data_IF_130349902910
#
_entry.id   IF_130349902910
#
_cell.length_a   1.000
_cell.length_b   1.000
_cell.length_c   1.000
_cell.angle_alpha   90.00
_cell.angle_beta   90.00
_cell.angle_gamma   90.00
#
_symmetry.space_group_name_H-M   'P 1'
#
loop_
_entity.id
_entity.type
_entity.pdbx_description
1 polymer ?
#
# COMPACT_ATOMS: atom_id res chain seq x y z
N UNK A 1 -5.71 8.29 10.73
CA UNK A 1 -5.00 7.71 9.34
C UNK A 1 -6.19 8.33 8.17
N UNK A 2 -6.12 9.32 7.67
CA UNK A 2 -6.65 10.16 6.69
C UNK A 2 -6.49 9.63 5.18
N UNK A 3 -7.69 9.43 4.75
CA UNK A 3 -7.56 8.65 3.28
C UNK A 3 -8.44 9.46 2.28
N UNK A 4 -7.59 9.64 1.32
CA UNK A 4 -8.38 9.90 0.24
C UNK A 4 -8.76 9.48 -1.12
N UNK A 5 -9.62 9.27 -2.05
CA UNK A 5 -9.75 8.77 -3.11
C UNK A 5 -8.79 8.88 -4.22
N UNK A 6 -8.44 8.21 -4.30
CA UNK A 6 -7.18 7.99 -5.64
C UNK A 6 -7.74 9.20 -6.76
N UNK A 7 -8.87 8.71 -7.34
CA UNK A 7 -9.49 9.43 -8.46
C UNK A 7 -9.93 10.72 -8.09
N UNK A 8 -10.34 11.11 -7.01
CA UNK A 8 -10.87 12.74 -6.43
C UNK A 8 -9.14 13.44 -6.14
N UNK A 9 -8.57 12.71 -5.90
CA UNK A 9 -7.25 13.23 -5.86
C UNK A 9 -6.23 13.59 -7.64
N UNK A 10 -6.29 12.79 -7.63
CA UNK A 10 -6.33 13.13 -9.53
C UNK A 10 -6.76 14.10 -10.33
N UNK A 11 -7.98 14.39 -10.08
CA UNK A 11 -8.97 15.22 -10.84
C UNK A 11 -8.54 16.61 -10.29
N UNK A 12 -8.37 16.77 -8.85
CA UNK A 12 -7.60 18.28 -8.15
C UNK A 12 -6.10 18.11 -8.52
N UNK A 13 -5.58 17.41 -8.39
CA UNK A 13 -3.77 17.45 -8.98
C UNK A 13 -3.69 16.28 -9.95
N UNK A 14 -3.36 16.73 -11.11
CA UNK A 14 -3.13 15.23 -11.91
C UNK A 14 -1.22 14.84 -11.89
N UNK A 15 -0.62 16.05 -10.96
CA UNK A 15 0.97 15.73 -10.91
C UNK A 15 0.89 14.48 -9.80
N UNK A 16 -0.29 14.07 -8.95
CA UNK A 16 0.00 13.78 -7.62
C UNK A 16 0.31 12.11 -7.72
N UNK A 17 0.31 11.92 -8.28
CA UNK A 17 1.40 10.45 -8.34
C UNK A 17 2.99 10.91 -8.60
N UNK A 18 3.57 11.93 -9.10
CA UNK A 18 4.78 12.19 -8.85
C UNK A 18 5.24 12.49 -7.54
N UNK A 19 4.25 13.01 -6.50
CA UNK A 19 4.49 13.60 -5.16
C UNK A 19 4.07 12.23 -4.57
N UNK A 20 4.15 11.19 -4.41
CA UNK A 20 3.81 9.87 -3.63
C UNK A 20 5.43 10.09 -2.51
N UNK A 21 5.21 9.66 -1.65
CA UNK A 21 5.81 9.38 -0.34
C UNK A 21 6.83 10.75 -0.33
N UNK A 22 6.49 11.81 -0.28
CA UNK A 22 7.36 12.91 0.06
C UNK A 22 6.42 13.58 1.59
N UNK A 23 7.33 13.88 1.90
CA UNK A 23 6.27 14.69 3.59
C UNK A 23 6.21 16.30 3.32
N UNK A 24 5.27 16.11 4.16
CA UNK A 24 4.58 17.75 3.95
C UNK A 24 5.05 18.61 5.34
N UNK A 25 6.10 19.55 4.78
CA UNK A 25 6.82 20.43 5.44
C UNK A 25 5.90 21.37 6.93
N UNK A 26 6.06 20.83 8.18
CA UNK A 26 5.22 21.57 9.14
C UNK A 26 4.88 22.79 9.33
N UNK A 27 6.65 23.08 9.01
CA UNK A 27 6.46 24.72 9.02
C UNK A 27 5.84 25.58 7.88
N UNK A 28 5.58 24.82 6.84
CA UNK A 28 4.63 25.70 5.95
C UNK A 28 3.26 25.72 6.25
N UNK A 29 2.44 27.32 6.65
CA UNK A 29 1.59 27.87 6.84
C UNK A 29 0.39 26.95 6.00
N UNK A 30 0.57 26.51 4.85
CA UNK A 30 -0.72 25.93 4.54
C UNK A 30 -0.52 24.54 4.84
N UNK A 31 0.57 23.87 4.89
CA UNK A 31 0.40 22.49 5.78
C UNK A 31 -0.17 22.43 7.29
N UNK A 32 0.27 23.65 8.10
CA UNK A 32 -0.53 23.73 9.36
C UNK A 32 -1.90 24.11 9.06
N UNK A 33 -2.61 24.61 8.07
CA UNK A 33 -3.62 24.83 7.81
C UNK A 33 -4.51 23.64 7.58
N UNK A 34 -3.62 22.32 6.76
CA UNK A 34 -4.28 21.34 6.59
C UNK A 34 -4.24 20.68 7.65
N UNK A 35 -3.94 20.79 8.63
CA UNK A 35 -3.65 19.92 9.88
C UNK A 35 -4.68 20.01 10.67
N UNK A 36 -5.11 21.77 11.56
CA UNK A 36 -5.57 21.85 12.00
C UNK A 36 -7.12 21.47 11.26
N UNK A 37 -7.44 21.64 10.05
CA UNK A 37 -9.04 21.03 9.48
C UNK A 37 -8.79 19.50 9.86
N UNK A 38 -7.78 18.73 9.11
CA UNK A 38 -7.85 17.47 9.74
C UNK A 38 -8.47 17.30 10.83
N UNK A 39 -7.41 17.88 12.01
CA UNK A 39 -7.68 17.42 13.28
C UNK A 39 -9.42 17.77 13.71
N UNK A 40 -9.67 18.95 13.36
CA UNK A 40 -11.17 19.67 13.39
C UNK A 40 -12.48 18.37 12.95
N UNK A 41 -11.93 17.95 11.86
CA UNK A 41 -12.62 16.79 11.24
C UNK A 41 -13.01 15.45 11.88
N UNK A 42 -12.03 15.17 12.67
CA UNK A 42 -11.63 14.13 13.11
C UNK A 42 -12.20 14.18 14.87
N UNK A 43 -12.25 15.16 15.04
CA UNK A 43 -12.86 15.91 16.25
C UNK A 43 -14.38 16.05 16.49
N UNK A 44 -15.00 15.93 15.46
CA UNK A 44 -16.50 17.01 15.13
C UNK A 44 -16.82 15.45 14.81
N UNK A 45 -17.97 15.45 15.68
CA UNK A 45 -19.16 14.15 15.44
C UNK A 45 -20.26 14.37 14.17
N UNK A 46 -20.04 14.26 13.16
CA UNK A 46 -20.70 14.37 12.09
C UNK A 46 -22.35 13.48 11.64
N UNK A 47 -22.78 12.84 12.86
CA UNK A 47 -23.49 11.97 12.97
C UNK A 47 -24.88 12.61 12.37
N UNK A 48 -25.23 14.13 13.18
CA UNK A 48 -25.64 15.14 12.88
C UNK A 48 -25.80 16.23 11.87
N UNK A 49 -24.91 15.67 11.06
CA UNK A 49 -24.41 16.87 9.72
C UNK A 49 -25.50 16.16 8.64
N UNK A 50 -25.99 17.10 7.93
CA UNK A 50 -26.46 16.47 6.42
C UNK A 50 -25.30 15.70 5.37
N UNK A 51 -25.74 15.23 4.74
CA UNK A 51 -25.09 14.90 3.51
C UNK A 51 -24.09 16.08 2.43
N UNK A 52 -25.01 16.78 2.16
CA UNK A 52 -24.50 18.00 1.60
C UNK A 52 -23.21 18.61 2.23
N UNK A 53 -23.70 18.93 3.41
CA UNK A 53 -22.38 19.40 4.36
C UNK A 53 -21.14 19.04 4.62
N UNK A 54 -21.17 17.44 4.88
CA UNK A 54 -20.07 17.14 5.18
C UNK A 54 -19.53 16.71 3.80
N UNK A 55 -20.16 16.57 2.74
CA UNK A 55 -19.31 16.66 1.05
C UNK A 55 -19.02 18.21 0.94
N UNK A 56 -19.20 19.07 1.12
CA UNK A 56 -18.74 20.53 1.11
C UNK A 56 -17.24 20.38 1.85
N UNK A 57 -17.57 20.02 3.11
CA UNK A 57 -16.18 19.85 4.56
C UNK A 57 -15.22 19.18 3.58
N UNK A 58 -15.66 17.85 2.89
CA UNK A 58 -14.66 16.81 2.38
C UNK A 58 -13.72 17.50 1.16
N UNK A 59 -14.66 18.33 0.46
CA UNK A 59 -14.01 18.87 -0.69
C UNK A 59 -13.18 20.00 0.00
N UNK A 60 -12.99 21.28 0.81
CA UNK A 60 -12.85 22.09 1.19
C UNK A 60 -11.25 21.50 1.88
N UNK A 61 -11.16 20.23 2.56
CA UNK A 61 -10.20 19.60 2.98
C UNK A 61 -9.26 18.77 1.55
N UNK A 62 -10.02 18.37 0.49
CA UNK A 62 -9.07 17.99 -0.43
C UNK A 62 -8.62 19.11 -1.20
N UNK A 63 -9.18 20.48 -1.43
CA UNK A 63 -8.74 21.59 -1.93
C UNK A 63 -7.88 22.29 -1.19
N UNK A 64 -7.78 22.44 0.04
CA UNK A 64 -6.68 22.50 0.59
C UNK A 64 -5.26 21.47 1.08
N UNK A 65 -5.52 20.27 0.39
CA UNK A 65 -4.63 19.44 0.16
C UNK A 65 -3.60 19.76 -1.08
N UNK A 66 -4.62 20.15 -1.86
CA UNK A 66 -4.58 20.32 -3.48
C UNK A 66 -3.83 21.60 -3.67
N UNK A 67 -4.02 22.76 -2.38
CA UNK A 67 -2.69 24.00 -2.20
C UNK A 67 -1.45 23.66 -2.04
N UNK A 68 -1.55 22.43 -0.72
CA UNK A 68 -0.17 21.96 -0.87
C UNK A 68 0.41 21.16 -1.42
N UNK A 69 0.00 20.55 -2.67
CA UNK A 69 0.59 19.83 -3.84
C UNK A 69 1.08 21.15 -4.77
N UNK A 70 0.32 21.52 -5.07
CA UNK A 70 0.80 23.22 -6.13
C UNK A 70 1.69 24.11 -5.47
N UNK A 71 2.25 24.17 -4.11
CA UNK A 71 2.98 25.05 -3.91
C UNK A 71 4.18 23.56 -3.65
N UNK A 72 4.20 22.68 -3.68
CA UNK A 72 5.31 21.49 -3.70
C UNK A 72 6.24 21.69 -4.72
N UNK A 73 4.58 21.44 -5.72
CA UNK A 73 4.91 21.45 -7.22
C UNK A 73 5.97 22.78 -8.08
N UNK A 74 5.31 23.94 -7.37
CA UNK A 74 6.22 24.92 -8.14
C UNK A 74 7.49 25.65 -7.23
N UNK A 75 7.51 24.63 -6.00
CA UNK A 75 9.16 24.71 -5.30
C UNK A 75 9.71 23.25 -5.94
N UNK A 76 8.98 22.46 -6.59
CA UNK A 76 9.71 21.23 -6.88
C UNK A 76 10.30 21.31 -8.34
N UNK A 77 9.74 22.48 -8.67
CA UNK A 77 11.08 22.97 -10.34
C UNK A 77 12.08 23.33 -9.87
N UNK A 78 13.18 23.49 -8.48
CA UNK A 78 14.27 23.70 -8.41
C UNK A 78 15.12 22.14 -8.21
N UNK A 79 14.30 21.04 -8.10
CA UNK A 79 15.02 19.56 -7.37
C UNK A 79 14.54 18.69 -8.49
N UNK A 80 15.56 18.18 -9.50
CA UNK A 80 15.28 17.09 -10.71
C UNK A 80 14.21 16.30 -9.77
N UNK A 81 13.26 15.23 -10.64
CA UNK A 81 12.69 14.40 -10.44
C UNK A 81 13.54 13.36 -9.82
N UNK A 82 13.20 12.70 -8.51
CA UNK A 82 14.10 11.68 -8.18
C UNK A 82 13.96 10.69 -9.07
N UNK A 83 14.69 10.06 -9.93
CA UNK A 83 15.25 8.94 -10.95
C UNK A 83 14.88 7.69 -10.63
N UNK A 84 15.46 7.45 -9.07
CA UNK A 84 15.67 6.33 -8.16
C UNK A 84 13.84 6.24 -7.93
N UNK A 85 13.33 7.32 -7.52
CA UNK A 85 12.02 7.26 -6.85
C UNK A 85 11.09 6.50 -8.16
N UNK A 86 11.29 7.71 -9.07
CA UNK A 86 10.50 7.27 -9.83
C UNK A 86 10.53 5.63 -10.59
N UNK A 87 11.99 5.15 -10.54
CA UNK A 87 11.97 3.57 -10.89
C UNK A 87 11.21 2.88 -9.69
N UNK A 88 11.80 2.90 -8.57
CA UNK A 88 11.10 2.10 -7.76
C UNK A 88 9.68 2.34 -7.55
N UNK A 89 9.35 2.90 -7.77
CA UNK A 89 7.85 2.74 -7.71
C UNK A 89 7.18 2.01 -8.69
N UNK A 90 7.78 2.33 -9.90
CA UNK A 90 7.38 1.48 -10.97
C UNK A 90 7.33 0.13 -11.15
N UNK A 91 8.94 -0.29 -10.39
CA UNK A 91 9.06 -1.32 -10.40
C UNK A 91 8.14 -2.20 -9.30
N UNK A 92 7.96 -1.75 -8.29
CA UNK A 92 6.81 -2.20 -7.28
C UNK A 92 5.59 -2.29 -7.68
N UNK A 93 4.63 -1.36 -8.06
CA UNK A 93 3.58 -1.78 -9.13
C UNK A 93 3.61 -2.85 -9.86
N UNK A 94 4.46 -2.96 -10.78
CA UNK A 94 4.62 -4.05 -11.86
C UNK A 94 4.48 -5.17 -10.83
N UNK A 95 5.50 -5.33 -10.13
CA UNK A 95 5.59 -6.71 -9.29
C UNK A 95 4.21 -6.70 -8.31
N UNK A 96 3.12 -5.84 -7.98
CA UNK A 96 2.37 -5.95 -7.61
C UNK A 96 0.89 -6.64 -8.38
N UNK A 97 1.10 -6.23 -9.79
CA UNK A 97 0.05 -6.87 -10.67
C UNK A 97 0.39 -8.19 -10.98
N UNK A 98 1.96 -8.42 -10.95
CA UNK A 98 2.51 -9.70 -11.37
C UNK A 98 2.49 -10.79 -10.02
N UNK A 99 2.49 -10.36 -9.02
CA UNK A 99 2.64 -11.14 -7.51
C UNK A 99 2.20 -12.18 -7.54
N UNK A 100 1.19 -12.80 -8.38
CA UNK A 100 0.95 -14.29 -8.48
C UNK A 100 1.65 -15.16 -9.57
N UNK A 101 2.38 -14.22 -10.17
CA UNK A 101 3.35 -14.85 -11.30
C UNK A 101 4.48 -15.96 -10.73
N UNK A 102 4.46 -17.17 -10.68
CA UNK A 102 5.61 -17.99 -9.98
C UNK A 102 6.88 -17.66 -10.46
N UNK A 103 6.79 -17.17 -11.64
CA UNK A 103 8.40 -17.21 -12.63
C UNK A 103 8.99 -15.72 -12.68
N UNK A 104 7.94 -14.64 -11.66
CA UNK A 104 8.04 -13.27 -11.37
C UNK A 104 9.28 -13.15 -11.49
N UNK A 105 10.66 -12.51 -12.38
CA UNK A 105 11.99 -12.74 -11.65
C UNK A 105 12.30 -10.92 -12.39
N UNK A 106 13.94 -10.81 -11.65
CA UNK A 106 14.03 -9.58 -12.10
C UNK A 106 14.45 -9.02 -14.02
N UNK A 107 14.50 -10.64 -14.27
CA UNK A 107 14.63 -9.86 -15.70
C UNK A 107 13.33 -9.95 -16.74
N UNK A 108 12.24 -10.59 -15.77
CA UNK A 108 10.64 -9.97 -16.83
C UNK A 108 10.54 -8.63 -16.30
N UNK A 109 11.26 -8.11 -15.31
CA UNK A 109 10.55 -7.15 -14.52
C UNK A 109 11.81 -5.81 -15.24
N UNK A 110 12.62 -6.35 -15.50
CA UNK A 110 14.10 -5.54 -16.81
C UNK A 110 13.51 -4.98 -17.99
N UNK A 111 12.84 -6.44 -18.31
CA UNK A 111 12.14 -5.76 -19.94
C UNK A 111 10.54 -5.31 -20.19
N UNK A 112 10.59 -5.46 -18.99
CA UNK A 112 8.96 -5.07 -19.30
C UNK A 112 8.80 -3.25 -18.78
N UNK A 113 9.90 -3.14 -17.82
CA UNK A 113 9.76 -1.61 -17.53
C UNK A 113 11.06 -0.58 -18.26
N UNK A 114 11.88 -1.86 -19.05
CA UNK A 114 13.00 -0.56 -19.64
C UNK A 114 14.10 -0.79 -18.66
N UNK A 115 14.86 -0.99 -17.81
CA UNK A 115 15.29 -0.75 -16.57
C UNK A 115 16.36 -1.77 -16.35
N UNK A 116 17.49 -1.65 -16.13
CA UNK A 116 18.68 -2.56 -16.51
C UNK A 116 18.75 -3.33 -14.63
N UNK A 117 18.67 -4.51 -14.71
CA UNK A 117 18.61 -5.56 -14.00
C UNK A 117 19.60 -4.68 -12.94
N UNK A 118 21.22 -4.47 -13.11
CA UNK A 118 21.95 -3.76 -12.19
C UNK A 118 21.38 -2.51 -11.57
N UNK A 119 21.02 -1.82 -12.00
CA UNK A 119 19.85 -0.68 -11.87
C UNK A 119 19.10 -0.97 -10.79
N UNK A 120 17.97 -2.44 -10.74
CA UNK A 120 16.96 -2.46 -10.10
C UNK A 120 17.76 -3.44 -8.75
N UNK A 121 19.28 -3.72 -8.60
CA UNK A 121 19.63 -4.77 -7.78
C UNK A 121 20.68 -3.02 -6.80
N UNK A 122 20.68 -2.00 -7.95
CA UNK A 122 21.47 -0.77 -6.48
C UNK A 122 19.90 -0.20 -6.11
N UNK A 123 18.91 -0.09 -6.51
CA UNK A 123 17.98 0.26 -6.18
C UNK A 123 17.41 -0.99 -4.78
N UNK A 124 17.34 -1.91 -4.57
CA UNK A 124 17.04 -2.38 -3.97
C UNK A 124 18.20 -3.12 -2.53
N UNK A 125 19.50 -2.68 -2.51
CA UNK A 125 20.44 -2.28 -2.07
C UNK A 125 19.89 -1.54 -1.09
N UNK A 126 19.43 -0.47 -1.42
CA UNK A 126 19.42 1.33 -0.72
C UNK A 126 18.10 0.49 0.42
N UNK A 127 17.40 -0.39 0.05
CA UNK A 127 16.63 -0.38 0.62
C UNK A 127 16.76 -2.07 1.58
N UNK A 128 18.06 -2.50 1.94
CA UNK A 128 18.73 -3.55 2.35
C UNK A 128 18.17 -4.72 2.13
N UNK A 129 17.61 -5.00 1.11
CA UNK A 129 17.38 -6.29 0.73
C UNK A 129 17.16 -6.43 -0.50
N UNK A 130 17.19 -7.78 -1.15
CA UNK A 130 17.37 -8.37 -2.33
C UNK A 130 16.40 -8.23 -2.86
N UNK A 131 16.00 -7.87 -4.59
CA UNK A 131 14.65 -7.96 -4.73
C UNK A 131 13.54 -8.84 -4.54
N UNK A 132 14.64 -10.31 -4.63
CA UNK A 132 14.06 -12.09 -4.54
C UNK A 132 13.65 -12.15 -3.47
N UNK A 133 13.83 -11.56 -2.19
CA UNK A 133 13.98 -11.48 -0.82
C UNK A 133 12.66 -10.16 -0.44
N UNK A 134 12.48 -9.43 -1.62
CA UNK A 134 11.55 -8.23 -1.52
C UNK A 134 10.21 -9.01 -1.62
N UNK A 135 9.99 -9.62 -3.04
CA UNK A 135 8.97 -10.64 -3.53
C UNK A 135 8.74 -11.66 -2.63
N UNK A 136 9.59 -12.50 -1.81
CA UNK A 136 9.10 -13.60 -0.86
C UNK A 136 8.64 -12.79 0.04
N UNK A 137 9.02 -11.91 0.69
CA UNK A 137 7.96 -11.39 1.42
C UNK A 137 6.87 -10.25 1.11
N UNK A 138 6.79 -9.66 -0.12
CA UNK A 138 5.63 -9.49 -0.41
C UNK A 138 4.27 -10.74 -0.58
N UNK A 139 4.84 -12.25 -1.20
CA UNK A 139 4.25 -13.12 -1.04
C UNK A 139 3.54 -13.87 -0.23
N UNK A 140 4.34 -13.66 1.01
CA UNK A 140 4.36 -14.31 2.61
C UNK A 140 2.91 -13.32 3.07
N UNK A 141 3.13 -11.90 3.07
CA UNK A 141 2.24 -10.67 2.83
C UNK A 141 0.62 -11.06 2.51
N UNK A 142 0.81 -11.51 1.11
CA UNK A 142 -0.51 -11.75 0.13
C UNK A 142 -0.71 -13.05 1.08
N UNK A 143 -0.64 -13.91 0.95
CA UNK A 143 -1.20 -15.28 1.93
C UNK A 143 -1.21 -15.38 3.58
N UNK A 144 -0.75 -14.30 4.14
CA UNK A 144 -1.57 -14.13 5.36
C UNK A 144 -2.57 -13.60 5.31
N UNK A 145 -2.89 -12.34 4.44
CA UNK A 145 -3.93 -11.77 4.29
C UNK A 145 -5.09 -12.65 3.78
N UNK A 146 -5.04 -13.39 2.88
CA UNK A 146 -5.88 -14.63 2.21
C UNK A 146 -6.09 -15.47 3.12
N UNK A 147 -5.63 -15.84 4.46
CA UNK A 147 -5.53 -16.45 5.35
C UNK A 147 -6.77 -16.28 6.16
N UNK A 148 -7.21 -15.06 6.44
CA UNK A 148 -8.03 -14.23 6.79
C UNK A 148 -8.92 -14.00 6.77
N UNK A 149 -9.21 -13.76 5.34
CA UNK A 149 -10.60 -13.38 4.00
C UNK A 149 -11.29 -14.75 4.76
N UNK A 150 -12.62 -14.35 5.08
CA UNK A 150 -13.66 -15.64 5.52
C UNK A 150 -13.73 -15.79 3.74
N UNK A 151 -14.08 -15.21 3.06
CA UNK A 151 -14.68 -15.43 1.62
C UNK A 151 -13.34 -16.44 0.94
N UNK A 152 -12.35 -16.76 1.54
CA UNK A 152 -11.54 -17.82 0.84
C UNK A 152 -11.47 -18.62 2.21
N UNK A 153 -12.15 -18.95 2.82
CA UNK A 153 -12.35 -20.10 3.68
C UNK A 153 -12.42 -21.32 3.33
N UNK A 154 -13.01 -21.68 2.12
CA UNK A 154 -13.28 -22.99 0.69
C UNK A 154 -11.94 -23.37 0.15
N UNK A 155 -10.51 -22.39 0.49
CA UNK A 155 -9.34 -22.72 -0.38
C UNK A 155 -8.62 -23.60 0.65
N UNK A 156 -7.96 -24.45 0.54
CA UNK A 156 -6.48 -24.80 0.91
C UNK A 156 -5.30 -23.90 1.28
N UNK A 157 -4.41 -24.16 2.12
CA UNK A 157 -3.62 -23.38 2.37
C UNK A 157 -2.43 -23.43 1.12
N UNK A 158 -2.21 -24.74 1.01
CA UNK A 158 -1.64 -24.94 -0.35
C UNK A 158 -1.89 -24.41 -1.66
N UNK A 159 -3.25 -24.10 -1.95
CA UNK A 159 -4.07 -23.43 -3.05
C UNK A 159 -3.77 -21.86 -2.60
N UNK A 160 -3.65 -20.94 -1.84
CA UNK A 160 -3.37 -20.23 -1.37
C UNK A 160 -1.97 -19.67 -1.41
N UNK A 161 -1.54 -20.61 -1.00
CA UNK A 161 0.34 -20.43 -1.29
C UNK A 161 0.21 -20.01 -3.17
N UNK A 162 -0.07 -21.27 -3.74
CA UNK A 162 -0.21 -21.09 -5.39
C UNK A 162 -0.73 -20.38 -5.47
N UNK A 163 -1.81 -19.64 -5.57
CA UNK A 163 -2.42 -18.46 -5.84
C UNK A 163 -1.67 -17.21 -5.45
N UNK A 164 -0.66 -16.85 -4.67
CA UNK A 164 -0.08 -16.42 -4.33
C UNK A 164 1.37 -16.33 -5.11
N UNK A 165 1.35 -17.33 -5.71
CA UNK A 165 2.61 -17.11 -6.63
C UNK A 165 3.84 -17.66 -6.24
N UNK A 166 3.83 -19.03 -5.08
CA UNK A 166 4.80 -19.83 -4.83
C UNK A 166 4.79 -20.85 -5.26
N UNK A 167 5.44 -21.84 -5.95
CA UNK A 167 6.04 -23.07 -6.75
C UNK A 167 6.43 -24.16 -5.90
N UNK A 168 6.75 -23.83 -4.71
CA UNK A 168 6.85 -25.02 -3.88
C UNK A 168 6.22 -24.61 -2.34
N UNK A 169 5.71 -25.43 -1.81
CA UNK A 169 4.95 -24.96 -0.72
C UNK A 169 5.99 -25.56 0.61
N UNK A 170 7.02 -26.59 0.37
CA UNK A 170 7.97 -26.79 1.65
C UNK A 170 8.58 -25.62 2.05
N UNK A 171 9.39 -24.54 0.86
CA UNK A 171 10.05 -23.09 1.42
C UNK A 171 8.71 -22.21 2.25
N UNK A 172 7.70 -22.21 2.10
CA UNK A 172 6.35 -21.44 2.91
C UNK A 172 6.29 -21.57 4.10
N UNK A 173 6.17 -22.76 4.37
CA UNK A 173 6.16 -23.18 5.85
C UNK A 173 6.92 -22.79 7.35
N UNK A 174 8.41 -22.96 6.75
CA UNK A 174 9.24 -22.07 7.50
C UNK A 174 9.43 -20.81 7.45
N UNK A 175 9.01 -20.44 6.11
CA UNK A 175 9.30 -19.07 5.75
C UNK A 175 8.26 -18.15 6.58
N UNK A 176 6.95 -18.45 6.69
CA UNK A 176 5.54 -18.22 7.45
C UNK A 176 6.03 -18.18 8.50
N UNK A 177 6.56 -19.03 9.61
CA UNK A 177 6.40 -18.95 11.01
C UNK A 177 7.44 -18.21 11.01
N UNK A 178 8.98 -17.94 10.28
CA UNK A 178 10.08 -17.72 10.70
C UNK A 178 9.86 -15.77 10.44
N UNK A 179 8.91 -15.38 9.83
CA UNK A 179 8.08 -13.99 9.65
C UNK A 179 7.21 -13.50 10.63
N UNK A 180 5.96 -14.44 10.89
CA UNK A 180 4.91 -14.12 11.60
C UNK A 180 5.25 -14.75 12.99
N UNK A 181 5.69 -15.26 13.31
CA UNK A 181 5.66 -16.19 14.79
C UNK A 181 4.58 -17.00 15.01
N UNK A 182 4.48 -17.78 14.04
CA UNK A 182 3.42 -19.17 13.81
C UNK A 182 2.30 -19.59 12.48
N UNK A 183 1.87 -21.02 12.35
CA UNK A 183 1.99 -21.69 11.18
C UNK A 183 0.92 -20.68 10.59
N UNK A 184 0.81 -20.83 9.42
CA UNK A 184 -0.20 -20.52 8.24
C UNK A 184 -1.84 -21.54 9.15
N UNK A 185 -1.71 -22.35 9.32
CA UNK A 185 -2.65 -23.63 9.80
C UNK A 185 -3.27 -22.24 11.64
N UNK A 186 -2.10 -22.36 11.72
CA UNK A 186 -2.59 -21.11 13.26
C UNK A 186 -3.52 -19.99 13.34
N UNK A 187 -2.46 -19.16 12.10
CA UNK A 187 -3.31 -17.97 11.87
C UNK A 187 -4.63 -18.11 11.37
N UNK A 188 -4.87 -19.16 10.29
CA UNK A 188 -6.32 -19.34 9.98
C UNK A 188 -6.94 -19.56 10.97
N UNK A 189 -6.97 -20.45 12.36
CA UNK A 189 -7.80 -20.72 12.79
C UNK A 189 -7.76 -20.05 13.83
N UNK A 190 -7.01 -19.16 14.62
CA UNK A 190 -7.03 -18.05 15.24
C UNK A 190 -7.97 -16.52 14.64
N UNK A 191 -8.21 -16.54 13.39
CA UNK A 191 -9.15 -15.77 12.85
C UNK A 191 -10.08 -16.13 12.41
N UNK A 192 -10.27 -17.51 12.28
CA UNK A 192 -12.17 -17.90 11.91
C UNK A 192 -12.57 -18.24 13.26
N UNK A 193 -11.74 -18.18 14.68
CA UNK A 193 -12.69 -17.98 15.68
C UNK A 193 -12.26 -16.32 16.38
N UNK A 194 -11.76 -15.74 15.87
CA UNK A 194 -12.05 -14.29 16.03
C UNK A 194 -13.16 -13.68 15.29
N UNK A 195 -13.43 -14.20 14.00
CA UNK A 195 -14.39 -14.04 13.14
C UNK A 195 -15.87 -14.47 13.51
N UNK A 196 -16.10 -15.53 14.32
CA UNK A 196 -17.11 -16.50 15.09
C UNK A 196 -16.85 -15.63 15.94
N UNK A 197 -16.53 -15.16 17.24
CA UNK A 197 -16.91 -14.70 18.61
C UNK A 197 -17.35 -13.22 17.88
N UNK A 198 -16.88 -12.48 17.06
CA UNK A 198 -17.90 -11.21 16.89
C UNK A 198 -18.98 -11.21 16.36
N UNK A 199 -19.39 -12.35 15.42
CA UNK A 199 -20.90 -12.67 14.97
C UNK A 199 -21.44 -13.46 15.86
N UNK A 200 -20.86 -13.94 17.04
CA UNK A 200 -22.00 -14.40 18.17
C UNK A 200 -22.34 -13.61 19.32
N UNK A 201 -21.83 -11.99 18.88
CA UNK A 201 -21.81 -10.67 20.29
C UNK A 201 -22.51 -9.97 19.25
N UNK A 202 -22.71 -10.29 17.77
CA UNK A 202 -24.08 -9.16 17.39
C UNK A 202 -25.27 -9.73 17.31
N UNK A 203 -25.37 -10.83 18.24
CA UNK A 203 -26.77 -11.86 18.08
C UNK A 203 -26.99 -11.29 19.43
#
# INVERSE_FOLDING_TARGET
>A
MLIFPAEMMRAISPAIDALTATTLDSHNPTTKLLTLMADSYFQTSFETLSTHTITHAANALAEIFAANVAEFSTKADTTKPNLELFHITRIKQYVFKNLNNPELSIQNVSQALQISPAHIHRLFKVEEQTFSAWIWTRRLLACKLALQDPAKSHLTISQIVYNCGFNKPSHFSRAFRTKFGTTAREWRAKMIMSAQALKAADK
#
